data_IF_385808127474
#
_entry.id   IF_385808127474
#
_cell.length_a   1.000
_cell.length_b   1.000
_cell.length_c   1.000
_cell.angle_alpha   90.00
_cell.angle_beta   90.00
_cell.angle_gamma   90.00
#
_symmetry.space_group_name_H-M   'P 1'
#
loop_
_entity.id
_entity.type
_entity.pdbx_description
1 polymer ?
#
# COMPACT_ATOMS: atom_id res chain seq x y z
N UNK A 1 11.70 9.84 -11.80
CA UNK A 1 9.95 9.67 -10.69
C UNK A 1 9.63 10.66 -9.77
N UNK A 2 9.04 12.05 -9.64
CA UNK A 2 9.07 12.35 -8.19
C UNK A 2 8.22 11.88 -7.35
N UNK A 3 7.91 12.30 -6.07
CA UNK A 3 7.56 11.86 -4.76
C UNK A 3 5.93 11.49 -5.71
N UNK A 4 5.56 12.53 -5.77
CA UNK A 4 4.40 12.58 -6.42
C UNK A 4 3.67 11.46 -7.50
N UNK A 5 4.43 11.32 -8.32
CA UNK A 5 4.46 9.59 -9.13
C UNK A 5 4.45 8.50 -8.27
N UNK A 6 5.67 8.65 -7.53
CA UNK A 6 5.85 7.65 -6.49
C UNK A 6 4.16 7.45 -5.47
N UNK A 7 3.56 8.64 -4.72
CA UNK A 7 2.42 8.43 -4.48
C UNK A 7 1.07 7.79 -5.41
N UNK A 8 0.94 8.55 -6.03
CA UNK A 8 -0.01 7.98 -7.38
C UNK A 8 0.17 6.24 -7.36
N UNK A 9 1.34 5.79 -7.65
CA UNK A 9 1.74 4.79 -7.90
C UNK A 9 1.09 3.57 -7.20
N UNK A 10 1.89 3.90 -5.69
CA UNK A 10 1.20 3.23 -4.09
C UNK A 10 -0.11 3.34 -4.50
N UNK A 11 -1.18 4.58 -4.51
CA UNK A 11 -2.59 4.67 -4.21
C UNK A 11 -3.53 3.87 -5.78
N UNK A 12 -2.82 4.16 -6.28
CA UNK A 12 -3.25 3.11 -7.91
C UNK A 12 -3.60 1.68 -7.83
N UNK A 13 -2.49 1.28 -7.08
CA UNK A 13 -2.02 -0.52 -7.15
C UNK A 13 -3.28 -0.35 -6.11
N UNK A 14 -3.66 -0.03 -4.93
CA UNK A 14 -4.33 -0.54 -3.92
C UNK A 14 -5.43 -0.28 -3.95
N UNK A 15 -6.24 0.85 -5.36
CA UNK A 15 -7.16 0.60 -5.36
C UNK A 15 -7.70 -0.98 -6.51
N UNK A 16 -6.71 -1.08 -7.03
CA UNK A 16 -6.89 -2.13 -7.73
C UNK A 16 -6.78 -3.56 -6.73
N UNK A 17 -6.79 -3.22 -5.50
CA UNK A 17 -6.69 -5.02 -4.88
C UNK A 17 -8.70 -5.10 -5.11
N UNK A 18 -8.84 -6.37 -5.57
CA UNK A 18 -10.69 -6.73 -5.76
C UNK A 18 -10.83 -7.06 -4.23
N UNK A 19 -12.27 -6.78 -3.99
CA UNK A 19 -12.79 -6.97 -2.77
C UNK A 19 -12.92 -8.68 -1.95
N UNK A 20 -12.05 -9.48 -1.10
CA UNK A 20 -12.27 -10.66 -0.74
C UNK A 20 -10.99 -10.76 -0.75
N UNK A 21 -9.95 -9.89 -1.03
CA UNK A 21 -8.60 -10.49 -1.77
C UNK A 21 -7.74 -9.45 -0.79
N UNK A 22 -5.99 -8.92 -0.29
CA UNK A 22 -5.28 -8.57 0.71
C UNK A 22 -4.00 -8.69 -0.16
N UNK A 23 -3.11 -7.94 -0.06
CA UNK A 23 -1.94 -8.06 -0.46
C UNK A 23 -0.65 -7.53 0.87
N UNK A 24 0.32 -7.74 1.06
CA UNK A 24 1.36 -7.67 1.82
C UNK A 24 1.65 -6.05 1.88
N UNK A 25 2.35 -5.31 2.05
CA UNK A 25 2.94 -3.93 2.36
C UNK A 25 4.42 -4.72 1.12
N UNK A 26 4.96 -5.94 1.87
CA UNK A 26 6.35 -6.23 0.58
C UNK A 26 5.90 -6.12 -0.56
N UNK A 27 4.71 -7.07 -1.06
CA UNK A 27 4.45 -7.83 -2.28
C UNK A 27 3.79 -6.15 -3.15
N UNK A 28 3.22 -4.93 -2.30
CA UNK A 28 2.86 -3.39 -2.92
C UNK A 28 4.12 -3.03 -3.60
N UNK A 29 5.04 -3.35 -2.66
CA UNK A 29 6.69 -2.61 -2.83
C UNK A 29 7.14 -2.83 -4.11
N UNK A 30 7.18 -4.21 -4.09
CA UNK A 30 7.49 -5.16 -5.52
C UNK A 30 6.99 -4.83 -6.56
N UNK A 31 5.80 -4.87 -6.81
CA UNK A 31 4.85 -4.27 -7.39
C UNK A 31 5.35 -3.08 -7.97
N UNK A 32 5.48 -1.99 -7.48
CA UNK A 32 5.60 -0.56 -7.16
C UNK A 32 7.23 -0.53 -7.69
N UNK A 33 8.18 -1.19 -7.23
CA UNK A 33 9.43 -1.24 -7.61
C UNK A 33 9.70 -1.81 -9.01
N UNK A 34 8.97 -2.56 -10.05
CA UNK A 34 9.07 -3.20 -11.00
C UNK A 34 8.42 -1.84 -11.57
N UNK A 35 7.50 -0.99 -11.27
CA UNK A 35 6.85 0.13 -12.38
C UNK A 35 7.36 1.26 -12.46
N UNK A 36 8.74 1.77 -11.18
CA UNK A 36 9.40 2.74 -10.88
C UNK A 36 10.70 2.67 -10.83
N UNK A 37 11.42 1.50 -10.46
CA UNK A 37 12.58 0.97 -10.00
C UNK A 37 12.60 1.86 -8.73
N UNK A 38 12.15 1.92 -8.13
CA UNK A 38 12.25 2.37 -6.33
C UNK A 38 10.41 1.59 -5.26
N UNK A 39 11.23 1.55 -4.12
CA UNK A 39 10.07 1.04 -3.15
C UNK A 39 10.48 0.37 -2.02
N UNK A 40 10.11 0.42 -1.04
CA UNK A 40 10.34 -0.60 -0.05
C UNK A 40 8.84 -0.57 0.88
N UNK A 41 8.64 -2.22 1.62
CA UNK A 41 7.64 -2.08 2.51
C UNK A 41 7.50 -0.80 3.50
N UNK A 42 8.79 -0.14 3.54
CA UNK A 42 8.97 1.15 4.53
C UNK A 42 8.28 2.44 3.82
N UNK A 43 8.78 2.77 2.78
CA UNK A 43 8.01 3.69 1.87
C UNK A 43 6.35 3.98 1.56
N UNK A 44 6.47 2.46 0.89
CA UNK A 44 5.02 2.12 0.94
C UNK A 44 4.01 2.07 2.30
N UNK A 45 4.21 2.25 3.59
CA UNK A 45 3.88 2.27 4.74
C UNK A 45 3.36 3.70 5.46
N UNK A 46 4.57 4.71 4.64
CA UNK A 46 4.77 5.81 4.90
C UNK A 46 3.70 6.56 3.74
N UNK A 47 3.33 6.13 2.53
CA UNK A 47 2.49 6.49 1.71
C UNK A 47 1.00 6.20 2.36
N UNK A 48 0.96 5.28 3.03
CA UNK A 48 -0.54 4.57 3.35
C UNK A 48 -0.94 5.33 4.63
N UNK A 49 -0.03 5.62 5.37
CA UNK A 49 -0.23 6.24 6.64
C UNK A 49 -0.63 8.32 6.10
N UNK A 50 0.08 8.59 5.41
CA UNK A 50 -0.31 9.86 5.32
C UNK A 50 -1.52 9.86 3.95
N UNK A 51 -1.96 8.88 2.96
CA UNK A 51 -2.64 9.47 1.67
C UNK A 51 -3.38 8.22 1.70
N UNK A 52 -3.41 7.43 2.47
CA UNK A 52 -4.14 6.01 2.11
C UNK A 52 -5.49 5.98 2.45
N UNK A 53 -6.16 7.23 3.50
CA UNK A 53 -7.87 7.18 3.92
C UNK A 53 -8.24 7.38 2.50
N UNK A 54 -7.96 7.59 1.09
CA UNK A 54 -8.92 7.83 0.15
C UNK A 54 -9.13 6.30 -0.76
N UNK A 55 -7.69 5.04 -0.42
CA UNK A 55 -7.90 4.10 -0.93
C UNK A 55 -8.40 2.82 0.14
N UNK A 56 -8.73 1.47 -0.54
CA UNK A 56 -9.07 0.53 0.40
C UNK A 56 -8.04 0.09 0.91
N UNK A 57 -7.32 0.79 2.08
CA UNK A 57 -6.23 0.61 2.79
C UNK A 57 -6.14 -0.66 3.77
N UNK A 58 -7.39 -1.50 4.09
CA UNK A 58 -7.66 -2.28 4.87
C UNK A 58 -7.24 -3.70 4.02
N UNK A 59 -6.82 -3.29 2.67
CA UNK A 59 -6.64 -4.52 2.00
C UNK A 59 -4.71 -4.75 1.75
N UNK A 60 -4.30 -4.09 2.54
CA UNK A 60 -2.90 -4.10 2.44
C UNK A 60 -2.19 -4.34 4.04
N UNK A 61 -2.01 -5.60 4.03
CA UNK A 61 -1.86 -6.14 5.29
C UNK A 61 0.00 -6.20 5.90
N UNK A 62 0.04 -6.84 6.66
CA UNK A 62 1.83 -6.67 7.37
C UNK A 62 1.95 -8.17 6.60
N UNK A 63 3.33 -8.72 6.53
CA UNK A 63 3.87 -10.38 5.98
C UNK A 63 3.29 -10.88 6.37
N UNK A 64 2.49 -10.87 8.35
CA UNK A 64 1.61 -12.50 8.81
C UNK A 64 0.50 -12.13 7.83
N UNK A 65 -0.59 -11.56 7.39
CA UNK A 65 -1.77 -11.39 6.68
C UNK A 65 -2.67 -10.59 8.01
N UNK A 66 -2.15 -10.11 9.22
CA UNK A 66 -3.06 -8.91 10.07
C UNK A 66 -2.73 -7.48 9.75
N UNK A 67 -3.96 -6.92 9.80
CA UNK A 67 -3.38 -5.78 9.77
C UNK A 67 -2.46 -4.76 10.54
N UNK A 68 -2.45 -3.73 10.22
CA UNK A 68 -1.03 -3.05 11.66
C UNK A 68 -1.75 -3.11 12.79
N UNK A 69 -1.51 -2.93 13.89
CA UNK A 69 -2.12 -2.74 14.84
C UNK A 69 -2.21 -1.29 15.35
N UNK A 70 -3.61 -0.82 15.59
CA UNK A 70 -3.77 0.87 15.20
C UNK A 70 -4.88 1.01 14.29
N UNK A 71 -4.93 0.76 13.49
CA UNK A 71 -5.74 1.11 12.15
C UNK A 71 -7.03 0.27 12.02
N UNK A 72 -7.26 -0.68 13.13
CA UNK A 72 -8.30 -1.88 13.13
C UNK A 72 -9.56 -1.78 12.97
N UNK A 73 -9.87 -0.26 13.33
CA UNK A 73 -11.01 0.53 14.01
C UNK A 73 -12.19 1.31 12.81
N UNK A 74 -11.43 1.49 11.51
CA UNK A 74 -12.35 2.05 10.69
C UNK A 74 -11.81 1.10 9.00
N UNK A 75 -12.01 0.13 9.37
CA UNK A 75 -12.50 -0.86 8.17
C UNK A 75 -13.98 -0.78 7.86
#
# INVERSE_FOLDING_TARGET
MTHEEYVEAVLSLVERIPPGRVMSYGSVSEWVRELTGRGSARTVGNVMARYGGAVPWHRVVAANGRLQPGHEIEA
#
